data_IF_604904538930
#
_entry.id   IF_604904538930
#
_cell.length_a   1.000
_cell.length_b   1.000
_cell.length_c   1.000
_cell.angle_alpha   90.00
_cell.angle_beta   90.00
_cell.angle_gamma   90.00
#
_symmetry.space_group_name_H-M   'P 1'
#
loop_
_entity.id
_entity.type
_entity.pdbx_description
1 polymer ?
#
# COMPACT_ATOMS: atom_id res chain seq x y z
N UNK A 1 -9.44 -2.09 16.48
CA UNK A 1 -8.84 -0.41 16.08
C UNK A 1 -9.76 0.62 15.99
N UNK A 2 -9.57 1.27 16.52
CA UNK A 2 -10.46 2.59 16.32
C UNK A 2 -10.48 3.25 14.95
N UNK A 3 -11.13 4.16 14.47
CA UNK A 3 -11.26 4.79 12.85
C UNK A 3 -9.66 5.52 12.84
N UNK A 4 -9.57 6.15 14.01
CA UNK A 4 -8.45 7.04 13.43
C UNK A 4 -6.63 6.10 13.08
N UNK A 5 -6.50 4.67 14.08
CA UNK A 5 -5.78 4.29 14.15
C UNK A 5 -5.93 3.00 12.82
N UNK A 6 -6.86 2.81 12.17
CA UNK A 6 -7.67 3.04 10.17
C UNK A 6 -6.93 3.76 9.48
N UNK A 7 -7.34 4.82 9.86
CA UNK A 7 -6.84 5.72 8.97
C UNK A 7 -5.28 6.42 8.88
N UNK A 8 -4.20 6.75 9.92
CA UNK A 8 -3.30 6.34 10.43
C UNK A 8 -2.52 5.10 9.61
N UNK A 9 -2.98 3.90 9.69
CA UNK A 9 -2.62 2.75 8.99
C UNK A 9 -2.45 3.03 7.87
N UNK A 10 -3.72 2.98 7.04
CA UNK A 10 -4.05 3.81 5.92
C UNK A 10 -2.85 4.57 4.90
N UNK A 11 -2.74 5.67 5.49
CA UNK A 11 -2.33 6.72 5.04
C UNK A 11 -0.35 6.61 5.11
N UNK A 12 -0.26 5.84 6.40
CA UNK A 12 1.53 4.96 6.34
C UNK A 12 1.48 4.07 5.10
N UNK A 13 0.13 3.13 5.16
CA UNK A 13 0.71 1.98 4.14
C UNK A 13 0.87 2.70 2.86
N UNK A 14 -0.03 3.89 2.14
CA UNK A 14 -0.22 4.72 1.09
C UNK A 14 1.36 5.39 0.81
N UNK A 15 2.27 5.52 1.94
CA UNK A 15 3.39 6.40 1.99
C UNK A 15 4.23 5.39 1.35
N UNK A 16 4.52 4.09 1.89
CA UNK A 16 5.43 3.18 1.36
C UNK A 16 4.89 2.80 0.11
N UNK A 17 4.15 2.89 -0.35
CA UNK A 17 3.37 2.03 -1.54
C UNK A 17 3.88 3.13 -3.06
N UNK A 18 3.56 4.34 -2.40
CA UNK A 18 4.40 5.74 -3.16
C UNK A 18 5.79 5.39 -3.36
N UNK A 19 6.64 5.08 -2.15
CA UNK A 19 7.98 4.92 -2.82
C UNK A 19 8.43 3.56 -3.24
N UNK A 20 7.43 2.76 -2.84
CA UNK A 20 8.06 1.05 -3.50
C UNK A 20 7.63 1.29 -4.96
N UNK A 21 6.71 2.18 -5.35
CA UNK A 21 6.45 2.35 -7.15
C UNK A 21 7.76 3.43 -7.32
N UNK A 22 7.85 4.48 -6.71
CA UNK A 22 9.17 4.74 -7.33
C UNK A 22 10.11 4.45 -7.84
N UNK A 23 10.69 3.30 -6.75
CA UNK A 23 11.70 2.54 -6.55
C UNK A 23 11.92 1.40 -7.81
N UNK A 24 10.39 1.09 -8.10
CA UNK A 24 10.29 0.06 -9.07
C UNK A 24 10.06 0.87 -10.55
N UNK A 25 9.79 1.72 -10.71
CA UNK A 25 9.98 2.78 -11.85
C UNK A 25 11.32 2.74 -12.19
N UNK A 26 12.27 3.22 -11.37
CA UNK A 26 14.21 3.14 -11.41
C UNK A 26 14.65 2.07 -11.73
N UNK A 27 14.18 1.03 -10.91
CA UNK A 27 14.36 -0.36 -10.96
C UNK A 27 14.05 -1.09 -12.58
N UNK A 28 13.67 -0.71 -13.21
CA UNK A 28 13.00 -1.09 -13.62
C UNK A 28 13.56 -0.42 -15.48
N UNK A 29 13.70 1.30 -15.26
CA UNK A 29 15.01 1.94 -16.10
C UNK A 29 16.27 1.49 -16.01
N UNK A 30 16.54 0.59 -15.47
CA UNK A 30 18.10 0.15 -15.11
C UNK A 30 17.87 -1.10 -15.42
N UNK A 31 16.82 -2.24 -16.02
CA UNK A 31 16.86 -3.31 -16.81
C UNK A 31 17.04 -4.31 -15.47
N UNK A 32 16.51 -3.71 -14.12
CA UNK A 32 16.80 -4.95 -12.91
C UNK A 32 14.83 -5.59 -12.83
N UNK A 33 14.91 -6.53 -12.15
CA UNK A 33 13.77 -7.34 -11.61
C UNK A 33 12.67 -6.77 -10.69
N UNK A 34 11.97 -6.55 -11.64
CA UNK A 34 10.56 -5.90 -10.67
C UNK A 34 9.37 -7.02 -9.96
N UNK A 35 9.51 -8.04 -10.62
CA UNK A 35 8.76 -9.04 -9.83
C UNK A 35 8.18 -9.20 -8.42
N UNK A 36 9.36 -8.72 -7.70
CA UNK A 36 9.45 -8.81 -6.13
C UNK A 36 8.48 -7.44 -6.06
N UNK A 37 8.84 -6.55 -6.47
CA UNK A 37 8.14 -5.13 -5.78
C UNK A 37 7.01 -4.84 -6.57
N UNK A 38 6.74 -5.73 -7.68
CA UNK A 38 5.23 -5.85 -8.05
C UNK A 38 4.44 -6.60 -7.47
N UNK A 39 4.62 -7.99 -6.54
CA UNK A 39 4.50 -8.78 -5.65
C UNK A 39 3.77 -7.91 -4.25
N UNK A 40 4.75 -6.92 -4.11
CA UNK A 40 4.74 -6.22 -2.73
C UNK A 40 3.50 -5.07 -2.78
N UNK A 41 3.71 -4.43 -3.87
CA UNK A 41 2.40 -3.74 -4.58
C UNK A 41 1.12 -4.22 -4.26
N UNK A 42 0.88 -5.31 -5.14
CA UNK A 42 -0.49 -6.09 -5.39
C UNK A 42 -0.86 -6.63 -3.58
N UNK A 43 0.20 -6.78 -2.69
CA UNK A 43 -0.10 -7.13 -1.41
C UNK A 43 -1.08 -6.25 -0.36
N UNK A 44 0.03 -4.86 -0.34
CA UNK A 44 0.23 -3.25 -0.28
C UNK A 44 -1.52 -3.28 -0.95
N UNK A 45 -2.09 -3.53 -2.31
CA UNK A 45 -3.28 -2.81 -2.57
C UNK A 45 -4.37 -3.92 -1.88
N UNK A 46 -4.37 -5.15 -1.64
CA UNK A 46 -5.55 -5.98 -0.84
C UNK A 46 -5.65 -5.63 0.78
N UNK A 47 -4.18 -5.34 1.31
CA UNK A 47 -4.52 -4.73 2.84
C UNK A 47 -5.10 -3.50 2.51
N UNK A 48 -4.88 -2.17 1.64
CA UNK A 48 -5.81 -1.08 1.56
C UNK A 48 -6.89 -1.18 1.67
N UNK A 49 -7.29 -2.29 0.58
CA UNK A 49 -8.90 -2.44 0.44
C UNK A 49 -9.79 -2.82 1.63
N UNK A 50 -8.58 -4.15 2.61
CA UNK A 50 -9.18 -4.43 3.74
C UNK A 50 -9.61 -3.45 4.74
N UNK A 51 -8.70 -2.64 4.93
CA UNK A 51 -8.40 -1.45 5.87
C UNK A 51 -9.62 -0.90 5.41
N UNK A 52 -10.05 -0.24 3.95
CA UNK A 52 -10.76 1.03 3.70
C UNK A 52 -12.40 0.37 4.02
N UNK A 53 -12.61 -1.21 4.02
CA UNK A 53 -13.45 -1.75 4.68
C UNK A 53 -14.21 -1.62 5.93
N UNK A 54 -13.00 -2.14 6.30
CA UNK A 54 -13.12 -1.90 8.36
C UNK A 54 -13.00 -0.07 8.66
N UNK A 55 -13.01 0.63 8.02
CA UNK A 55 -12.99 2.08 7.89
C UNK A 55 -14.42 2.62 7.87
N UNK A 56 -15.17 1.78 6.46
CA UNK A 56 -16.33 2.08 6.29
C UNK A 56 -17.43 1.62 7.28
N UNK A 57 -16.95 0.32 8.22
CA UNK A 57 -17.73 -0.23 9.20
C UNK A 57 -17.31 0.23 10.44
N UNK A 58 -16.74 0.96 10.59
CA UNK A 58 -15.88 1.81 11.83
C UNK A 58 -17.04 3.38 11.67
N UNK A 59 -17.40 3.69 10.79
CA UNK A 59 -17.86 4.91 10.11
C UNK A 59 -19.60 4.73 10.32
N UNK A 60 -20.13 3.83 10.33
CA UNK A 60 -21.46 3.47 10.75
C UNK A 60 -21.94 3.38 11.90
#
# INVERSE_FOLDING_TARGET
MTKKEIQDQIAFLKSDYIRIQGDLDKLEAAGGNIQNAEKQLARMEEELKELNKQLAQAEQ
#
